data_IF_425317905948
#
_entry.id   IF_425317905948
#
_cell.length_a   1.000
_cell.length_b   1.000
_cell.length_c   1.000
_cell.angle_alpha   90.00
_cell.angle_beta   90.00
_cell.angle_gamma   90.00
#
_symmetry.space_group_name_H-M   'P 1'
#
loop_
_entity.id
_entity.type
_entity.pdbx_description
1 polymer ?
#
# COMPACT_ATOMS: atom_id res chain seq x y z
N UNK A 1 -39.97 -8.95 12.82
CA UNK A 1 -39.36 -8.88 11.40
C UNK A 1 -37.92 -10.55 11.23
N UNK A 2 -38.42 -11.19 10.47
CA UNK A 2 -37.67 -12.82 10.64
C UNK A 2 -36.56 -11.82 10.35
N UNK A 3 -35.31 -12.33 11.07
CA UNK A 3 -33.99 -12.10 10.89
C UNK A 3 -33.34 -13.02 10.18
N UNK A 4 -33.53 -13.13 8.47
CA UNK A 4 -33.01 -14.44 7.67
C UNK A 4 -31.76 -13.10 7.47
N UNK A 5 -31.02 -13.94 6.78
CA UNK A 5 -29.14 -13.94 6.27
C UNK A 5 -30.31 -13.12 4.87
N UNK A 6 -29.52 -11.80 4.33
CA UNK A 6 -29.11 -11.70 3.11
C UNK A 6 -28.70 -12.73 2.17
N UNK A 7 -29.56 -12.85 1.12
CA UNK A 7 -29.51 -13.69 -0.02
C UNK A 7 -27.73 -13.02 -0.94
N UNK A 8 -26.74 -13.52 -1.68
CA UNK A 8 -25.77 -12.95 -2.24
C UNK A 8 -25.94 -11.95 -3.10
N UNK A 9 -27.62 -12.29 -4.08
CA UNK A 9 -28.17 -11.16 -4.71
C UNK A 9 -28.72 -9.85 -4.06
N UNK A 10 -29.07 -9.94 -2.87
CA UNK A 10 -29.63 -8.85 -2.23
C UNK A 10 -28.01 -7.80 -0.94
N UNK A 11 -27.66 -8.53 -1.12
CA UNK A 11 -25.86 -8.08 -0.50
C UNK A 11 -25.29 -7.52 -1.42
N UNK A 12 -25.25 -8.03 -2.35
CA UNK A 12 -24.30 -7.39 -3.48
C UNK A 12 -24.54 -5.80 -3.79
N UNK A 13 -25.93 -5.46 -3.90
CA UNK A 13 -26.06 -3.57 -4.43
C UNK A 13 -25.22 -3.31 -3.14
N UNK A 14 -25.81 -3.73 -2.28
CA UNK A 14 -25.02 -3.14 -0.51
C UNK A 14 -23.70 -2.97 -0.52
N UNK A 15 -23.03 -3.78 -1.08
CA UNK A 15 -21.35 -4.01 -1.05
C UNK A 15 -21.15 -3.31 -2.04
N UNK A 16 -21.53 -2.73 -3.02
CA UNK A 16 -21.09 -2.09 -4.52
C UNK A 16 -21.12 0.07 -3.96
N UNK A 17 -22.31 -0.50 -3.43
CA UNK A 17 -22.87 1.16 -2.65
C UNK A 17 -21.64 1.06 -1.64
N UNK A 18 -21.26 0.46 -0.81
CA UNK A 18 -20.33 0.84 0.58
C UNK A 18 -18.79 1.37 -0.22
N UNK A 19 -18.42 0.30 -1.49
CA UNK A 19 -17.18 0.98 -2.22
C UNK A 19 -17.50 2.09 -2.95
N UNK A 20 -18.52 2.37 -3.55
CA UNK A 20 -18.80 3.53 -4.12
C UNK A 20 -18.46 4.91 -3.49
N UNK A 21 -18.95 4.61 -2.04
CA UNK A 21 -19.00 5.27 -0.71
C UNK A 21 -17.45 6.37 -0.53
N UNK A 22 -16.42 5.18 -1.23
CA UNK A 22 -14.88 5.96 -0.76
C UNK A 22 -14.75 6.50 -1.86
N UNK A 23 -15.66 6.91 -3.20
CA UNK A 23 -15.14 7.97 -3.74
C UNK A 23 -15.89 8.53 -3.80
N UNK A 24 -17.43 8.76 -3.29
CA UNK A 24 -18.27 9.78 -2.82
C UNK A 24 -18.25 10.57 -1.27
N UNK A 25 -17.59 9.78 -0.43
CA UNK A 25 -17.59 10.36 0.70
C UNK A 25 -18.65 10.37 1.55
N UNK A 26 -19.26 9.61 1.31
CA UNK A 26 -20.93 9.73 1.71
C UNK A 26 -21.01 8.29 2.85
N UNK A 27 -19.51 7.93 3.53
CA UNK A 27 -19.58 6.87 4.73
C UNK A 27 -20.35 6.82 5.65
N UNK A 28 -21.06 7.67 6.44
CA UNK A 28 -22.08 8.04 7.37
C UNK A 28 -23.65 7.65 7.33
N UNK A 29 -23.89 7.42 5.51
CA UNK A 29 -24.75 7.28 5.73
C UNK A 29 -24.65 5.77 5.29
N UNK A 30 -23.69 5.27 4.96
CA UNK A 30 -23.72 4.09 4.35
C UNK A 30 -23.84 3.11 5.49
N UNK A 31 -22.58 3.59 6.46
CA UNK A 31 -22.67 2.67 7.73
C UNK A 31 -24.09 2.21 8.32
N UNK A 32 -25.00 3.13 8.79
CA UNK A 32 -25.33 2.33 9.16
C UNK A 32 -26.54 0.88 8.85
N UNK A 33 -26.44 0.86 7.31
CA UNK A 33 -26.71 0.14 6.69
C UNK A 33 -26.22 -1.05 6.36
N UNK A 34 -24.51 -1.05 6.42
CA UNK A 34 -23.68 -1.90 6.44
C UNK A 34 -23.41 -2.78 7.82
N UNK A 35 -23.77 -1.81 8.84
CA UNK A 35 -24.33 -2.61 10.00
C UNK A 35 -24.88 -3.25 10.30
N UNK A 36 -26.85 -3.08 9.94
CA UNK A 36 -27.86 -3.53 9.73
C UNK A 36 -27.68 -4.85 9.14
N UNK A 37 -26.55 -4.95 7.70
CA UNK A 37 -26.78 -6.19 6.62
C UNK A 37 -25.79 -7.06 7.78
N UNK A 38 -24.37 -6.49 8.41
CA UNK A 38 -23.96 -7.72 9.37
C UNK A 38 -24.19 -8.02 10.10
N UNK A 39 -25.29 -7.82 10.75
CA UNK A 39 -25.98 -8.68 12.03
C UNK A 39 -26.53 -9.88 11.60
N UNK A 40 -26.42 -10.45 10.04
CA UNK A 40 -27.08 -11.67 9.55
C UNK A 40 -26.07 -11.91 8.57
N UNK A 41 -25.12 -11.49 8.40
CA UNK A 41 -24.15 -12.10 7.84
C UNK A 41 -22.49 -11.57 7.80
N UNK A 42 -22.53 -12.28 9.40
CA UNK A 42 -21.33 -12.21 10.36
C UNK A 42 -20.02 -12.79 9.21
N UNK A 43 -20.23 -13.39 8.42
CA UNK A 43 -19.17 -14.66 7.74
C UNK A 43 -18.71 -13.72 6.00
N UNK A 44 -19.60 -13.04 5.75
CA UNK A 44 -19.07 -12.22 4.91
C UNK A 44 -17.70 -11.00 4.69
N UNK A 45 -16.79 -11.54 4.11
CA UNK A 45 -15.37 -10.95 3.49
C UNK A 45 -15.78 -9.53 3.54
N UNK A 46 -16.37 -9.29 2.10
CA UNK A 46 -16.89 -8.43 1.70
C UNK A 46 -17.40 -7.06 2.56
N UNK A 47 -18.13 -7.55 3.04
CA UNK A 47 -18.78 -6.35 3.93
C UNK A 47 -18.04 -6.30 5.21
N UNK A 48 -17.17 -7.20 5.66
CA UNK A 48 -16.50 -7.27 7.17
C UNK A 48 -15.53 -5.58 6.32
N UNK A 49 -14.54 -6.53 5.20
CA UNK A 49 -14.16 -5.41 5.15
C UNK A 49 -14.16 -3.86 4.57
N UNK A 50 -15.60 -3.54 4.09
CA UNK A 50 -16.22 -2.67 3.88
C UNK A 50 -16.61 -1.81 4.91
N UNK A 51 -16.93 -2.27 5.92
CA UNK A 51 -17.23 -1.74 7.56
C UNK A 51 -15.76 -1.51 8.20
N UNK A 52 -14.58 -2.47 7.95
CA UNK A 52 -12.91 -1.85 8.08
C UNK A 52 -12.64 -0.01 7.86
N UNK A 53 -13.08 -0.34 6.33
CA UNK A 53 -12.89 0.61 5.58
C UNK A 53 -13.73 1.82 5.94
N UNK A 54 -14.77 1.92 5.84
CA UNK A 54 -15.32 2.99 6.08
C UNK A 54 -15.05 3.49 7.91
N UNK A 55 -14.94 2.75 8.71
CA UNK A 55 -14.51 3.47 9.98
C UNK A 55 -12.92 3.64 10.02
N UNK A 56 -12.41 3.33 9.10
CA UNK A 56 -10.89 3.93 8.53
C UNK A 56 -11.05 5.61 8.56
N UNK A 57 -12.13 5.86 7.43
CA UNK A 57 -12.81 7.05 6.92
C UNK A 57 -13.02 8.39 8.09
N UNK A 58 -13.62 7.53 8.61
CA UNK A 58 -14.39 8.04 9.96
C UNK A 58 -13.43 8.19 11.13
N UNK A 59 -12.44 8.02 11.21
CA UNK A 59 -11.07 7.94 12.21
C UNK A 59 -11.56 7.22 13.53
N UNK A 60 -12.47 6.17 13.45
CA UNK A 60 -13.10 4.89 13.81
C UNK A 60 -12.04 3.58 14.24
N UNK A 61 -10.65 4.17 14.63
CA UNK A 61 -9.75 3.13 14.09
C UNK A 61 -10.15 1.94 14.98
N UNK A 62 -10.67 2.50 16.48
CA UNK A 62 -11.07 1.02 17.21
C UNK A 62 -12.02 -0.09 16.68
N UNK A 63 -12.92 0.52 16.09
CA UNK A 63 -14.19 -0.26 15.52
C UNK A 63 -13.40 -1.14 14.09
N UNK A 64 -12.67 -0.20 13.50
CA UNK A 64 -11.97 -0.76 12.22
C UNK A 64 -10.99 -1.89 12.61
N UNK A 65 -10.26 -1.84 13.59
CA UNK A 65 -9.35 -2.87 14.19
C UNK A 65 -10.12 -4.09 14.47
N UNK A 66 -11.32 -3.84 14.93
CA UNK A 66 -12.11 -4.81 15.44
C UNK A 66 -12.75 -6.16 14.17
N UNK A 67 -13.39 -4.79 13.12
CA UNK A 67 -13.51 -5.86 11.89
C UNK A 67 -12.47 -6.63 11.03
N UNK A 68 -11.43 -6.08 11.14
CA UNK A 68 -10.06 -6.75 10.56
C UNK A 68 -9.42 -8.14 11.25
N UNK A 69 -9.71 -7.44 12.92
CA UNK A 69 -9.60 -9.27 13.60
C UNK A 69 -10.97 -10.16 12.83
N UNK A 70 -12.20 -9.97 12.82
CA UNK A 70 -13.06 -10.70 12.55
C UNK A 70 -12.81 -11.49 10.89
N UNK A 71 -12.09 -10.24 10.50
CA UNK A 71 -11.75 -10.85 8.92
C UNK A 71 -10.74 -11.91 9.14
N UNK A 72 -9.44 -11.92 9.57
CA UNK A 72 -9.37 -12.45 9.99
C UNK A 72 -8.88 -14.17 11.03
N UNK A 73 -9.97 -13.78 11.52
CA UNK A 73 -10.42 -15.14 12.04
C UNK A 73 -11.42 -15.77 10.89
N UNK A 74 -11.77 -15.40 9.98
CA UNK A 74 -12.76 -16.28 8.83
C UNK A 74 -11.50 -16.54 8.11
N UNK A 75 -10.33 -16.17 7.39
CA UNK A 75 -9.35 -15.78 6.99
C UNK A 75 -8.03 -15.60 6.82
N UNK A 76 -7.39 -16.28 7.86
CA UNK A 76 -6.10 -15.86 8.16
C UNK A 76 -4.87 -15.68 6.97
N UNK A 77 -5.16 -16.29 6.09
CA UNK A 77 -4.17 -16.01 5.05
C UNK A 77 -4.67 -15.07 4.13
N UNK A 78 -5.43 -14.23 4.22
CA UNK A 78 -6.02 -13.08 3.42
C UNK A 78 -4.76 -11.91 3.23
N UNK A 79 -4.30 -11.99 2.37
CA UNK A 79 -2.96 -10.19 2.33
C UNK A 79 -3.51 -9.08 2.76
N UNK A 80 -4.75 -9.24 1.51
CA UNK A 80 -5.79 -7.56 1.84
C UNK A 80 -6.15 -7.51 3.25
N UNK A 81 -5.83 -6.24 3.34
CA UNK A 81 -6.54 -5.59 4.85
C UNK A 81 -5.83 -5.81 5.73
N UNK A 82 -4.47 -6.47 5.72
CA UNK A 82 -3.37 -6.47 6.95
C UNK A 82 -2.63 -5.03 6.66
N UNK A 83 -2.31 -4.57 6.04
CA UNK A 83 -1.38 -3.08 6.06
C UNK A 83 -1.89 -2.22 6.67
N UNK A 84 -3.43 -1.62 5.86
CA UNK A 84 -4.69 -1.02 6.59
C UNK A 84 -4.54 -1.37 8.31
N UNK A 85 -4.63 -2.67 8.67
CA UNK A 85 -5.33 -3.10 10.41
C UNK A 85 -3.42 -2.85 10.95
N UNK A 86 -2.51 -2.53 10.38
CA UNK A 86 -1.32 -2.04 10.72
C UNK A 86 -1.27 -0.18 11.17
N UNK A 87 -2.01 0.30 9.74
CA UNK A 87 -2.13 1.79 9.92
C UNK A 87 -2.96 1.81 10.91
N UNK A 88 -4.26 1.50 11.14
CA UNK A 88 -5.27 1.54 12.21
C UNK A 88 -4.42 1.26 13.90
N UNK A 89 -3.78 -0.03 13.79
CA UNK A 89 -2.98 0.16 15.18
C UNK A 89 -2.07 1.66 15.34
N UNK A 90 -1.18 2.04 14.59
CA UNK A 90 -0.30 3.22 15.17
C UNK A 90 -1.00 3.97 15.34
N UNK A 91 -2.43 4.05 15.05
CA UNK A 91 -3.36 5.53 15.16
C UNK A 91 -4.47 5.22 16.46
N UNK A 92 -4.22 4.17 16.48
CA UNK A 92 -5.05 3.50 17.76
C UNK A 92 -4.34 3.92 19.24
N UNK A 93 -4.97 4.88 20.32
CA UNK A 93 -4.43 4.57 21.74
C UNK A 93 -5.00 3.67 22.58
N UNK A 94 -3.68 3.17 22.87
CA UNK A 94 -3.50 1.97 24.02
C UNK A 94 -3.51 0.44 23.02
N UNK A 95 -2.81 0.86 21.91
CA UNK A 95 -2.26 -0.35 21.49
C UNK A 95 -0.56 -1.15 21.75
N UNK A 96 -1.27 -2.15 21.87
CA UNK A 96 0.13 -2.98 22.72
C UNK A 96 0.77 -3.31 21.58
N UNK A 97 2.46 -3.15 22.26
CA UNK A 97 3.24 -3.08 21.15
C UNK A 97 3.61 -4.41 20.23
N UNK A 98 3.61 -5.18 21.57
CA UNK A 98 3.92 -6.33 21.34
C UNK A 98 2.61 -7.33 20.29
N UNK A 99 1.38 -7.12 20.21
CA UNK A 99 0.36 -7.06 19.43
C UNK A 99 0.77 -6.72 17.73
N UNK A 100 1.08 -5.41 18.27
CA UNK A 100 1.48 -4.48 16.97
C UNK A 100 2.44 -5.16 16.26
N UNK A 101 4.07 -6.04 16.80
CA UNK A 101 4.82 -6.64 16.24
C UNK A 101 4.45 -7.84 15.64
N UNK A 102 3.49 -8.84 16.30
CA UNK A 102 3.03 -9.99 15.94
C UNK A 102 2.40 -9.64 14.67
N UNK A 103 1.53 -9.09 14.76
CA UNK A 103 0.59 -8.59 13.53
C UNK A 103 1.62 -8.17 11.82
N UNK A 104 2.95 -7.57 12.39
CA UNK A 104 3.58 -7.15 11.55
C UNK A 104 4.37 -8.52 10.78
N UNK A 105 5.00 -8.99 11.98
CA UNK A 105 5.59 -10.39 11.43
C UNK A 105 4.65 -11.39 10.90
N UNK A 106 3.31 -11.46 11.39
CA UNK A 106 2.28 -12.35 10.56
C UNK A 106 2.10 -11.87 8.85
N UNK A 107 2.44 -10.77 8.48
CA UNK A 107 2.47 -9.86 7.43
C UNK A 107 3.43 -10.27 6.88
N UNK A 108 4.41 -9.84 7.23
CA UNK A 108 6.37 -10.72 6.61
C UNK A 108 5.95 -11.83 6.19
N UNK A 109 5.63 -12.85 6.86
CA UNK A 109 5.91 -14.18 6.56
C UNK A 109 4.72 -14.54 5.22
N UNK A 110 3.59 -13.67 5.18
CA UNK A 110 2.50 -14.41 3.99
C UNK A 110 3.07 -13.08 2.70
N UNK A 111 4.16 -12.37 3.04
CA UNK A 111 4.89 -11.60 1.79
C UNK A 111 6.02 -12.43 1.70
N UNK A 112 6.84 -13.60 2.20
CA UNK A 112 8.01 -13.89 1.84
C UNK A 112 7.82 -15.16 1.34
N UNK A 113 6.32 -15.83 1.17
CA UNK A 113 6.33 -16.95 0.48
C UNK A 113 6.07 -16.89 -1.17
N UNK A 114 5.77 -15.63 -1.43
CA UNK A 114 5.50 -15.09 -3.04
C UNK A 114 6.87 -14.64 -2.84
N UNK A 115 8.06 -14.41 -2.79
CA UNK A 115 9.20 -13.57 -2.78
C UNK A 115 10.14 -14.63 -3.14
N UNK A 116 10.13 -14.39 -4.74
CA UNK A 116 11.33 -15.02 -5.66
C UNK A 116 12.52 -14.76 -5.30
N UNK A 117 13.61 -15.78 -4.27
CA UNK A 117 14.39 -15.03 -3.36
C UNK A 117 15.78 -15.60 -4.32
N UNK A 118 15.73 -15.13 -5.19
CA UNK A 118 17.46 -14.83 -6.11
C UNK A 118 18.15 -13.82 -5.76
N UNK A 119 19.05 -14.43 -5.06
CA UNK A 119 20.24 -14.11 -4.28
C UNK A 119 21.26 -13.22 -5.05
N UNK A 120 21.09 -12.20 -5.77
CA UNK A 120 21.98 -11.79 -6.68
C UNK A 120 23.62 -11.53 -5.67
N UNK A 121 24.08 -12.16 -5.78
CA UNK A 121 25.52 -12.05 -5.42
C UNK A 121 26.51 -10.87 -6.05
N UNK A 122 26.73 -9.58 -5.55
CA UNK A 122 26.91 -8.61 -6.49
C UNK A 122 28.44 -8.56 -6.23
N UNK A 123 29.91 -8.52 -6.86
CA UNK A 123 30.68 -8.23 -6.36
C UNK A 123 31.32 -6.73 -6.26
N UNK A 124 31.65 -6.26 -4.91
CA UNK A 124 31.53 -4.43 -5.19
C UNK A 124 32.59 -4.61 -6.07
N UNK A 125 32.51 -3.58 -7.02
CA UNK A 125 33.71 -2.86 -8.03
C UNK A 125 34.15 -1.79 -7.78
N UNK A 126 35.09 -1.37 -6.86
CA UNK A 126 35.78 0.00 -6.34
C UNK A 126 35.76 0.76 -7.04
N UNK A 127 35.61 1.07 -8.37
CA UNK A 127 36.04 1.94 -9.17
C UNK A 127 34.47 2.59 -9.91
N UNK A 128 33.50 1.88 -9.31
CA UNK A 128 32.17 1.62 -10.10
C UNK A 128 31.65 2.78 -9.22
N UNK A 129 30.50 3.99 -9.91
CA UNK A 129 29.89 4.69 -8.89
C UNK A 129 28.62 3.90 -8.37
N UNK A 130 28.52 4.04 -6.74
CA UNK A 130 27.22 2.89 -6.73
C UNK A 130 25.71 3.41 -7.09
N UNK A 131 24.64 2.21 -7.62
CA UNK A 131 23.84 2.95 -8.24
C UNK A 131 22.40 2.71 -7.24
N UNK A 132 21.91 3.97 -7.08
CA UNK A 132 20.72 4.18 -6.15
C UNK A 132 19.74 4.04 -6.90
N UNK A 133 18.95 3.35 -6.59
CA UNK A 133 17.10 3.63 -7.61
C UNK A 133 16.24 4.38 -6.38
N UNK A 134 15.39 4.72 -6.84
CA UNK A 134 13.78 5.14 -5.94
C UNK A 134 13.21 4.87 -6.69
N UNK A 135 12.32 3.97 -5.79
CA UNK A 135 10.71 3.23 -6.59
C UNK A 135 9.53 4.29 -5.66
N UNK A 136 9.26 5.13 -6.29
CA UNK A 136 7.89 5.64 -5.63
C UNK A 136 6.65 5.67 -6.84
N UNK A 137 5.59 5.93 -6.01
CA UNK A 137 3.97 6.65 -7.06
C UNK A 137 3.68 8.21 -6.81
N UNK A 138 4.97 8.63 -5.98
CA UNK A 138 4.67 10.02 -5.35
C UNK A 138 6.09 10.79 -6.13
N UNK A 139 6.34 10.76 -7.28
CA UNK A 139 7.47 11.71 -7.54
C UNK A 139 6.64 12.92 -8.51
N UNK A 140 6.15 13.33 -7.81
CA UNK A 140 5.39 14.49 -8.10
C UNK A 140 4.88 15.32 -6.62
N UNK A 141 3.82 16.86 -6.68
CA UNK A 141 3.84 17.75 -5.85
C UNK A 141 3.16 16.50 -4.20
N UNK A 142 4.12 16.18 -3.87
CA UNK A 142 3.43 15.14 -2.38
C UNK A 142 4.87 15.30 -1.03
N UNK A 143 4.73 14.90 -0.29
CA UNK A 143 5.49 15.03 1.16
C UNK A 143 6.83 14.66 0.63
N UNK A 144 6.79 13.32 0.35
CA UNK A 144 7.98 12.58 -0.09
C UNK A 144 8.55 13.11 -0.96
N UNK A 145 8.24 13.64 -2.03
CA UNK A 145 8.71 14.55 -3.52
C UNK A 145 9.84 15.50 -2.71
N UNK A 146 9.74 16.59 -1.86
CA UNK A 146 10.04 17.38 -0.79
C UNK A 146 11.19 17.20 -0.15
N UNK A 147 11.75 15.82 0.37
CA UNK A 147 12.51 15.82 0.94
C UNK A 147 13.77 14.86 -0.32
N UNK A 148 13.27 14.48 -1.04
CA UNK A 148 13.86 13.38 -2.00
C UNK A 148 14.40 14.63 -2.98
N UNK A 149 13.98 16.11 -3.51
CA UNK A 149 14.16 17.19 -3.97
C UNK A 149 15.52 17.87 -3.78
N UNK A 150 15.41 17.96 -2.10
CA UNK A 150 16.79 18.63 -1.14
C UNK A 150 17.89 17.21 -1.44
N UNK A 151 17.73 15.84 -1.08
CA UNK A 151 18.53 14.66 -1.39
C UNK A 151 19.30 15.05 -3.22
N UNK A 152 18.12 15.09 -3.87
CA UNK A 152 19.11 14.41 -5.26
C UNK A 152 20.03 15.82 -5.90
N UNK A 153 19.38 17.06 -4.80
CA UNK A 153 20.33 17.89 -5.57
C UNK A 153 22.07 17.90 -4.75
N UNK A 154 22.15 17.71 -3.36
CA UNK A 154 23.17 17.50 -2.62
C UNK A 154 24.19 15.75 -2.95
N UNK A 155 23.16 14.82 -2.86
CA UNK A 155 24.18 13.56 -2.99
C UNK A 155 25.12 13.99 -4.07
N UNK A 156 26.30 13.17 -4.20
CA UNK A 156 27.75 13.71 -4.21
C UNK A 156 27.61 12.46 -5.83
N UNK A 157 27.37 13.25 -6.86
CA UNK A 157 27.75 12.33 -8.05
C UNK A 157 28.62 12.07 -8.83
N UNK A 158 30.02 12.10 -8.30
CA UNK A 158 30.80 11.65 -8.74
C UNK A 158 30.95 9.99 -7.92
N UNK A 159 30.42 9.83 -6.77
CA UNK A 159 30.46 8.25 -5.92
C UNK A 159 29.36 7.69 -6.51
N UNK A 160 28.09 8.11 -6.49
CA UNK A 160 26.84 7.98 -6.44
C UNK A 160 25.75 8.62 -7.91
N UNK A 161 25.20 6.96 -8.67
CA UNK A 161 24.29 7.53 -9.85
C UNK A 161 22.80 7.10 -9.33
N UNK A 162 21.77 8.00 -9.40
CA UNK A 162 20.62 8.09 -9.32
C UNK A 162 19.80 7.71 -10.03
N UNK A 163 19.04 6.68 -10.13
CA UNK A 163 17.26 6.69 -10.80
C UNK A 163 16.48 6.48 -9.90
N UNK A 164 15.19 7.30 -11.08
CA UNK A 164 13.97 7.11 -10.65
C UNK A 164 13.34 6.08 -10.95
N UNK A 165 12.34 5.27 -10.37
CA UNK A 165 11.68 4.08 -10.72
C UNK A 165 10.26 4.52 -10.54
N UNK A 166 9.78 5.63 -11.37
CA UNK A 166 8.70 6.45 -11.39
C UNK A 166 7.16 5.50 -11.50
N UNK A 167 6.60 5.04 -10.58
CA UNK A 167 4.80 3.94 -10.67
C UNK A 167 3.77 5.30 -10.45
N UNK A 168 3.87 6.33 -11.50
CA UNK A 168 3.62 7.45 -11.50
C UNK A 168 2.86 7.27 -12.75
N UNK A 169 1.66 7.80 -13.21
CA UNK A 169 0.81 7.85 -14.68
C UNK A 169 1.27 9.06 -14.86
N UNK A 170 1.72 9.45 -15.90
CA UNK A 170 2.39 10.28 -16.89
C UNK A 170 1.47 11.49 -16.76
N UNK A 171 -0.08 11.02 -17.08
CA UNK A 171 -0.67 12.43 -17.37
C UNK A 171 -1.16 12.96 -15.73
N UNK A 172 -0.28 12.64 -14.37
CA UNK A 172 -0.32 13.07 -13.32
C UNK A 172 0.65 13.72 -12.77
N UNK A 173 1.99 13.86 -13.91
CA UNK A 173 3.36 14.37 -13.43
C UNK A 173 3.04 15.83 -13.49
N UNK A 174 3.97 16.85 -12.55
CA UNK A 174 3.40 18.19 -12.02
C UNK A 174 5.31 19.17 -12.33
N UNK A 175 4.97 19.81 -11.86
CA UNK A 175 5.99 20.63 -12.10
C UNK A 175 7.28 20.01 -11.12
N UNK A 176 6.90 19.38 -9.75
CA UNK A 176 7.51 18.83 -8.96
C UNK A 176 8.25 17.40 -9.46
N UNK A 177 7.79 17.30 -10.83
CA UNK A 177 8.30 15.79 -11.18
C UNK A 177 9.08 16.43 -12.28
N UNK A 178 9.27 17.74 -12.80
CA UNK A 178 10.20 17.90 -13.85
C UNK A 178 11.16 18.36 -12.60
N UNK A 179 11.12 19.18 -11.76
CA UNK A 179 12.39 19.36 -10.99
C UNK A 179 13.02 18.31 -10.66
N UNK A 180 12.43 17.37 -10.14
CA UNK A 180 13.10 15.47 -9.95
C UNK A 180 13.91 14.97 -11.03
N UNK A 181 13.20 15.35 -12.43
CA UNK A 181 13.91 14.71 -13.45
C UNK A 181 15.62 15.85 -13.58
N UNK A 182 15.21 16.74 -13.69
CA UNK A 182 16.59 17.73 -14.29
C UNK A 182 17.72 17.30 -13.02
N UNK A 183 17.00 16.57 -11.29
CA UNK A 183 17.98 16.46 -10.89
C UNK A 183 18.57 15.14 -10.19
N UNK A 184 18.32 14.28 -11.43
CA UNK A 184 18.68 12.91 -11.22
C UNK A 184 19.25 12.24 -12.37
N UNK A 185 19.82 11.30 -12.38
CA UNK A 185 20.61 10.88 -13.72
C UNK A 185 19.67 10.22 -14.42
N UNK A 186 18.72 9.23 -14.08
CA UNK A 186 18.33 8.44 -14.89
C UNK A 186 16.82 8.49 -14.72
N UNK A 187 15.33 8.32 -15.00
CA UNK A 187 14.65 8.33 -15.17
C UNK A 187 13.30 7.35 -16.12
N UNK A 188 12.85 6.76 -15.15
CA UNK A 188 12.38 5.49 -15.86
C UNK A 188 10.70 5.25 -15.30
N UNK A 189 9.65 5.33 -16.17
CA UNK A 189 8.33 5.19 -16.10
C UNK A 189 8.12 3.31 -15.82
N UNK A 190 7.68 3.16 -14.93
CA UNK A 190 7.09 2.01 -14.23
C UNK A 190 6.03 1.84 -14.37
N UNK A 191 4.68 2.32 -14.43
CA UNK A 191 2.99 2.60 -14.06
C UNK A 191 2.46 1.53 -14.78
N UNK A 192 2.60 1.24 -15.87
CA UNK A 192 1.82 0.59 -16.75
C UNK A 192 2.73 -0.84 -16.73
N UNK A 193 3.94 -1.05 -16.44
CA UNK A 193 4.66 -2.54 -16.28
C UNK A 193 4.20 -3.44 -15.51
N UNK A 194 4.47 -5.04 -15.99
CA UNK A 194 3.97 -6.04 -15.05
C UNK A 194 5.47 -6.13 -14.24
N UNK A 195 4.96 -6.63 -13.12
CA UNK A 195 5.87 -7.31 -12.05
C UNK A 195 7.57 -7.98 -12.73
N UNK A 196 7.20 -8.36 -13.78
CA UNK A 196 8.37 -8.72 -14.19
C UNK A 196 9.48 -8.08 -15.08
N UNK A 197 8.61 -7.22 -16.15
CA UNK A 197 9.19 -6.39 -16.89
C UNK A 197 10.08 -5.46 -15.59
N UNK A 198 9.28 -4.62 -14.46
CA UNK A 198 9.88 -3.84 -13.60
C UNK A 198 11.32 -4.87 -13.10
N UNK A 199 11.16 -6.45 -12.81
CA UNK A 199 12.54 -6.77 -12.31
C UNK A 199 13.65 -6.55 -13.20
N UNK A 200 13.29 -7.16 -14.61
CA UNK A 200 13.69 -7.09 -15.63
C UNK A 200 15.07 -5.93 -15.63
N UNK A 201 13.97 -4.56 -15.87
CA UNK A 201 14.20 -3.21 -15.65
C UNK A 201 15.29 -3.33 -14.87
N UNK A 202 15.33 -3.94 -13.34
CA UNK A 202 16.19 -3.70 -12.27
C UNK A 202 17.23 -4.14 -12.09
N UNK A 203 17.09 -5.59 -12.50
CA UNK A 203 18.25 -6.47 -13.61
C UNK A 203 19.15 -5.64 -14.38
N UNK A 204 18.88 -5.34 -15.55
CA UNK A 204 19.58 -4.79 -16.44
C UNK A 204 20.04 -3.48 -16.55
N UNK A 205 19.61 -2.54 -15.36
CA UNK A 205 20.32 -0.90 -14.77
C UNK A 205 21.59 -1.55 -13.89
N UNK A 206 21.24 -2.77 -13.04
CA UNK A 206 22.87 -3.04 -12.78
C UNK A 206 22.62 -2.00 -11.07
N UNK A 207 20.97 -2.02 -10.77
CA UNK A 207 21.00 -1.34 -9.23
C UNK A 207 21.49 -1.65 -8.41
N UNK A 208 22.30 -0.94 -7.11
CA UNK A 208 23.17 -1.83 -6.35
C UNK A 208 21.96 -1.91 -4.64
N UNK A 209 21.03 -0.63 -4.89
CA UNK A 209 20.75 0.03 -4.06
C UNK A 209 19.16 0.23 -4.49
N UNK A 210 18.16 -0.25 -3.63
CA UNK A 210 16.81 -0.36 -4.28
C UNK A 210 16.20 0.81 -2.97
N UNK A 211 15.38 1.83 -2.88
CA UNK A 211 14.55 2.41 -1.84
C UNK A 211 13.53 2.42 -2.29
N UNK A 212 12.15 2.29 -1.78
CA UNK A 212 10.85 1.85 -1.63
C UNK A 212 10.41 3.07 -0.65
#
# INVERSE_FOLDING_TARGET
KSNNALTPSELEPLINMIFLSFKTKIFRNVLPLALEAFENNKFNEKLIEGLAIINIYLANNKESIKYYKILFQINEKRFIGRAPLLCCLNYASGTNQEYYLEECLKYSKILEKDLISEKVKKIPNKNKKIKVAFLSSDLRVHSVSFFLKDLFLKIDKKTIETIALSNLDKNKEDSMSEALKNSIDQWHVIFDKSDTEVINLVKSLDIDILID
#
